data_IF_093678436550
#
_entry.id   IF_093678436550
#
_cell.length_a   1.000
_cell.length_b   1.000
_cell.length_c   1.000
_cell.angle_alpha   90.00
_cell.angle_beta   90.00
_cell.angle_gamma   90.00
#
_symmetry.space_group_name_H-M   'P 1'
#
loop_
_entity.id
_entity.type
_entity.pdbx_description
1 polymer ?
#
# COMPACT_ATOMS: atom_id res chain seq x y z
N UNK A 1 -17.68 -24.49 7.75
CA UNK A 1 -16.30 -23.83 7.43
C UNK A 1 -16.96 -22.78 6.28
N UNK A 2 -17.33 -21.69 6.52
CA UNK A 2 -17.34 -20.52 5.27
C UNK A 2 -15.93 -20.19 4.56
N UNK A 3 -15.61 -20.79 3.56
CA UNK A 3 -14.20 -20.22 2.51
C UNK A 3 -14.64 -19.09 2.38
N UNK A 4 -14.77 -17.80 3.35
CA UNK A 4 -15.05 -16.71 2.93
C UNK A 4 -14.50 -16.51 1.75
N UNK A 5 -15.35 -15.99 0.82
CA UNK A 5 -15.10 -15.61 -0.81
C UNK A 5 -14.75 -13.73 -0.50
N UNK A 6 -13.06 -14.22 -0.55
CA UNK A 6 -12.49 -12.59 -0.81
C UNK A 6 -12.98 -11.41 -2.00
N UNK A 7 -13.53 -10.42 -1.93
CA UNK A 7 -13.91 -9.56 -2.54
C UNK A 7 -13.15 -9.41 -3.88
N UNK A 8 -13.48 -9.38 -5.09
CA UNK A 8 -12.23 -9.37 -6.28
C UNK A 8 -11.77 -8.05 -6.62
N UNK A 9 -12.62 -6.64 -5.18
CA UNK A 9 -12.05 -5.86 -5.52
C UNK A 9 -10.68 -6.07 -4.50
N UNK A 10 -10.49 -6.60 -3.56
CA UNK A 10 -9.44 -6.68 -2.83
C UNK A 10 -8.59 -7.19 -3.10
N UNK A 11 -9.20 -8.55 -4.22
CA UNK A 11 -7.41 -8.84 -4.96
C UNK A 11 -6.85 -8.15 -5.58
N UNK A 12 -7.95 -6.97 -6.30
CA UNK A 12 -6.84 -6.08 -7.09
C UNK A 12 -6.77 -5.39 -6.64
N UNK A 13 -7.18 -4.67 -5.41
CA UNK A 13 -6.07 -3.92 -4.43
C UNK A 13 -4.76 -4.68 -4.26
N UNK A 14 -4.95 -5.84 -3.73
CA UNK A 14 -3.68 -6.97 -3.28
C UNK A 14 -2.65 -6.68 -4.46
N UNK A 15 -3.21 -7.19 -5.69
CA UNK A 15 -2.72 -7.53 -6.77
C UNK A 15 -1.59 -5.75 -7.29
N UNK A 16 -2.42 -4.72 -7.03
CA UNK A 16 -2.04 -3.53 -7.44
C UNK A 16 -0.97 -3.49 -6.35
N UNK A 17 -1.11 -3.40 -4.87
CA UNK A 17 0.15 -3.47 -4.19
C UNK A 17 1.53 -4.21 -4.73
N UNK A 18 0.72 -5.62 -4.78
CA UNK A 18 1.73 -6.27 -4.83
C UNK A 18 2.99 -6.09 -5.99
N UNK A 19 2.43 -5.72 -7.20
CA UNK A 19 3.01 -4.94 -8.41
C UNK A 19 3.90 -3.71 -8.06
N UNK A 20 3.79 -2.59 -6.98
CA UNK A 20 4.93 -2.01 -6.97
C UNK A 20 5.46 -2.01 -5.66
N UNK A 21 5.14 -3.24 -4.77
CA UNK A 21 6.09 -2.98 -3.15
C UNK A 21 6.74 -4.80 -3.29
N UNK A 22 6.21 -5.71 -4.08
CA UNK A 22 7.20 -6.69 -4.17
C UNK A 22 8.14 -6.43 -4.90
N UNK A 23 9.14 -6.97 -4.17
CA UNK A 23 11.02 -6.89 -4.72
C UNK A 23 11.53 -5.02 -4.83
N UNK A 24 10.64 -4.80 -4.46
CA UNK A 24 11.24 -2.97 -3.77
C UNK A 24 11.77 -2.94 -2.74
N UNK A 25 12.56 -2.04 -2.24
CA UNK A 25 13.33 -1.39 -0.91
C UNK A 25 12.80 -0.54 -0.78
N UNK A 26 12.62 -0.16 0.73
CA UNK A 26 11.87 1.37 0.90
C UNK A 26 13.84 2.20 0.74
N UNK A 27 13.28 3.15 0.36
CA UNK A 27 14.51 4.24 0.38
C UNK A 27 14.59 5.02 1.60
N UNK A 28 13.22 5.32 1.93
CA UNK A 28 12.70 6.54 3.39
C UNK A 28 11.46 6.24 3.49
N UNK A 29 11.23 6.43 4.91
CA UNK A 29 9.81 7.16 5.22
C UNK A 29 9.82 8.62 5.22
N UNK A 30 8.90 8.77 4.46
CA UNK A 30 8.55 10.71 4.36
C UNK A 30 7.80 10.64 5.36
N UNK A 31 7.04 10.16 5.90
CA UNK A 31 6.41 10.53 7.24
C UNK A 31 5.32 9.73 8.00
N UNK A 32 5.42 9.18 8.73
CA UNK A 32 5.16 8.50 9.89
C UNK A 32 4.13 8.79 11.17
N UNK A 33 2.75 8.30 10.99
CA UNK A 33 1.95 8.82 12.46
C UNK A 33 1.22 7.45 12.90
N UNK A 34 0.25 7.74 13.86
CA UNK A 34 -0.45 6.59 14.48
C UNK A 34 -0.86 6.45 13.34
N UNK A 35 -1.97 6.88 12.74
CA UNK A 35 -2.82 6.53 11.57
C UNK A 35 -2.38 6.16 10.08
N UNK A 36 -0.82 7.22 10.07
CA UNK A 36 -0.15 7.42 8.33
C UNK A 36 1.39 6.84 8.70
N UNK A 37 1.20 6.36 7.13
CA UNK A 37 2.84 6.17 6.93
C UNK A 37 2.89 6.91 4.70
N UNK A 38 3.93 7.07 4.66
CA UNK A 38 4.23 7.52 3.49
C UNK A 38 5.82 6.78 3.65
N UNK A 39 5.86 5.93 2.48
CA UNK A 39 6.78 5.49 2.36
C UNK A 39 7.55 5.65 0.94
N UNK A 40 8.59 6.21 0.70
CA UNK A 40 9.76 6.53 -0.86
C UNK A 40 10.40 5.15 -1.26
N UNK A 41 10.26 4.37 -1.85
CA UNK A 41 10.83 3.40 -2.81
C UNK A 41 12.03 3.61 -3.24
N UNK A 42 13.09 2.79 -3.42
CA UNK A 42 14.17 3.03 -4.83
C UNK A 42 14.16 3.06 -6.19
N UNK A 43 12.95 3.05 -6.48
CA UNK A 43 12.68 3.28 -8.05
C UNK A 43 11.31 4.69 -7.99
N UNK A 44 11.69 5.17 -7.18
CA UNK A 44 11.02 6.80 -7.20
C UNK A 44 9.44 6.91 -6.75
N UNK A 45 9.06 5.63 -6.44
CA UNK A 45 7.66 5.46 -6.46
C UNK A 45 7.38 5.83 -5.07
N UNK A 46 6.44 6.31 -4.69
CA UNK A 46 6.05 6.54 -2.98
C UNK A 46 4.51 5.95 -3.02
N UNK A 47 4.44 5.20 -1.74
CA UNK A 47 3.45 4.47 -1.68
C UNK A 47 2.65 4.91 0.14
N UNK A 48 1.66 5.65 0.31
CA UNK A 48 1.29 6.31 1.30
C UNK A 48 0.26 5.35 2.02
N UNK A 49 -0.27 4.66 3.54
CA UNK A 49 -1.31 4.29 3.89
C UNK A 49 -1.72 4.84 4.90
N UNK A 50 -3.14 4.84 5.11
CA UNK A 50 -4.17 5.74 5.99
C UNK A 50 -4.83 4.38 6.45
N UNK A 51 -4.68 4.73 8.52
CA UNK A 51 -5.38 3.67 8.62
C UNK A 51 -6.79 4.62 8.91
N UNK A 52 -8.16 3.79 8.61
CA UNK A 52 -8.92 4.75 9.19
C UNK A 52 -10.29 4.29 9.24
N UNK A 53 -10.55 3.82 10.63
CA UNK A 53 -11.62 3.32 11.22
C UNK A 53 -11.33 1.54 11.40
N UNK A 54 -12.12 0.87 10.50
CA UNK A 54 -11.54 -0.71 10.38
C UNK A 54 -10.65 -0.76 9.04
N UNK A 55 -10.44 -0.07 8.43
CA UNK A 55 -9.98 -0.27 6.48
C UNK A 55 -8.47 0.68 6.79
N UNK A 56 -7.89 0.14 5.63
CA UNK A 56 -6.81 0.43 5.75
C UNK A 56 -6.65 1.08 4.10
N UNK A 57 -6.49 2.34 3.99
CA UNK A 57 -6.56 3.37 2.74
C UNK A 57 -5.05 2.81 2.33
N UNK A 58 -4.72 2.93 0.98
CA UNK A 58 -3.75 3.02 -0.07
C UNK A 58 -3.63 3.90 -1.11
N UNK A 59 -2.56 4.90 -1.21
CA UNK A 59 -2.43 5.83 -2.49
C UNK A 59 -0.47 5.17 -3.14
N UNK A 60 -0.22 5.41 -4.42
CA UNK A 60 0.56 5.16 -5.08
C UNK A 60 0.38 5.88 -6.30
N UNK A 61 2.13 6.98 -5.69
CA UNK A 61 2.74 7.69 -6.82
C UNK A 61 3.43 7.46 -7.33
N UNK A 62 3.34 7.05 -8.80
CA UNK A 62 4.15 7.22 -9.60
C UNK A 62 5.14 7.96 -9.92
N UNK A 63 6.80 7.61 -10.46
CA UNK A 63 7.68 8.88 -11.00
C UNK A 63 7.28 9.63 -12.06
N UNK A 64 7.44 11.03 -12.38
CA UNK A 64 7.20 11.79 -13.58
C UNK A 64 8.49 11.35 -14.56
#
# INVERSE_FOLDING_TARGET
MNKGIVSNLLLEDYNLLVKYLEGNTIRKILDCTETHIALLLENDIIIKFLHFEDEIIFDVELPR
#
